data_IF_960539812661
#
_entry.id   IF_960539812661
#
_cell.length_a   1.000
_cell.length_b   1.000
_cell.length_c   1.000
_cell.angle_alpha   90.00
_cell.angle_beta   90.00
_cell.angle_gamma   90.00
#
_symmetry.space_group_name_H-M   'P 1'
#
loop_
_entity.id
_entity.type
_entity.pdbx_description
1 polymer ?
#
# COMPACT_ATOMS: atom_id res chain seq x y z
N UNK A 1 -9.91 43.82 3.29
CA UNK A 1 -8.90 42.99 4.00
C UNK A 1 -9.46 42.20 5.23
N UNK A 2 -8.84 41.04 5.20
CA UNK A 2 -8.87 39.91 6.24
C UNK A 2 -7.98 40.25 7.50
N UNK A 3 -8.47 40.77 8.53
CA UNK A 3 -7.59 41.17 9.63
C UNK A 3 -7.05 39.76 10.13
N UNK A 4 -6.01 39.27 9.69
CA UNK A 4 -5.52 38.21 10.17
C UNK A 4 -5.27 38.34 11.94
N UNK A 5 -5.82 37.68 12.67
CA UNK A 5 -5.54 38.37 13.93
C UNK A 5 -4.42 36.84 14.78
N UNK A 6 -3.37 37.93 14.82
CA UNK A 6 -2.36 37.02 15.59
C UNK A 6 -2.98 37.14 17.31
N UNK A 7 -2.55 35.55 17.61
CA UNK A 7 -2.98 35.16 19.22
C UNK A 7 -1.55 35.21 19.73
N UNK A 8 -2.04 35.76 21.26
CA UNK A 8 -0.57 35.33 21.90
C UNK A 8 -0.81 34.11 22.50
N UNK A 9 0.90 33.47 22.29
CA UNK A 9 0.46 31.84 22.35
C UNK A 9 0.78 31.54 24.37
N UNK A 10 1.37 32.12 25.02
CA UNK A 10 0.94 31.87 26.14
C UNK A 10 0.11 32.30 26.84
N UNK A 11 -1.29 32.68 26.12
CA UNK A 11 -2.57 33.11 26.58
C UNK A 11 -3.19 32.09 26.98
N UNK A 12 -4.23 31.78 27.59
CA UNK A 12 -5.13 30.18 27.59
C UNK A 12 -5.94 30.55 26.52
N UNK A 13 -5.87 29.35 25.77
CA UNK A 13 -6.61 29.15 24.77
C UNK A 13 -8.43 29.36 24.46
N UNK A 14 -9.07 30.29 24.16
CA UNK A 14 -10.56 30.53 24.08
C UNK A 14 -11.07 29.71 22.59
N UNK A 15 -11.99 28.16 22.87
CA UNK A 15 -12.53 27.88 22.42
C UNK A 15 -13.68 29.07 21.72
N UNK A 16 -13.54 28.93 20.48
CA UNK A 16 -14.62 30.03 19.04
C UNK A 16 -15.82 29.47 19.29
N UNK A 17 -16.64 30.66 20.28
CA UNK A 17 -18.24 30.30 20.50
C UNK A 17 -18.14 29.97 21.82
N UNK A 18 -17.65 29.55 22.62
CA UNK A 18 -17.84 29.27 24.10
C UNK A 18 -18.03 30.23 25.24
N UNK A 19 -18.36 30.52 26.21
CA UNK A 19 -18.68 31.72 27.27
C UNK A 19 -17.22 32.26 27.92
N UNK A 20 -16.39 32.73 28.04
CA UNK A 20 -15.57 33.53 28.59
C UNK A 20 -15.06 33.15 30.25
N UNK A 21 -16.24 32.44 30.90
CA UNK A 21 -16.42 31.43 32.13
C UNK A 21 -15.66 30.60 32.09
N UNK A 22 -15.41 30.29 30.92
CA UNK A 22 -14.70 28.66 30.82
C UNK A 22 -12.79 28.59 30.16
N UNK A 23 -12.24 29.50 31.14
CA UNK A 23 -10.99 29.63 30.88
C UNK A 23 -10.19 27.84 30.73
N UNK A 24 -9.60 27.70 29.58
CA UNK A 24 -9.19 26.49 29.17
C UNK A 24 -8.28 26.65 30.05
N UNK A 25 -7.45 25.71 31.17
CA UNK A 25 -5.97 25.60 31.84
C UNK A 25 -5.22 25.52 30.34
N UNK A 26 -5.45 25.20 29.30
CA UNK A 26 -3.92 25.05 28.09
C UNK A 26 -3.98 26.26 27.34
N UNK A 27 -2.27 26.69 27.05
CA UNK A 27 -2.42 27.47 26.34
C UNK A 27 -2.34 27.68 24.79
N UNK A 28 -2.40 28.73 23.88
CA UNK A 28 -2.35 28.61 22.64
C UNK A 28 -1.66 27.88 21.96
N UNK A 29 0.16 27.82 22.61
CA UNK A 29 0.94 27.60 21.85
C UNK A 29 0.62 25.70 22.11
N UNK A 30 0.33 25.09 23.13
CA UNK A 30 -0.21 23.62 23.59
C UNK A 30 -0.79 23.56 22.60
N UNK A 31 -2.24 24.07 22.50
CA UNK A 31 -3.24 23.93 21.68
C UNK A 31 -2.92 23.81 20.39
N UNK A 32 -2.31 24.77 19.15
CA UNK A 32 -1.53 24.67 18.34
C UNK A 32 -0.47 23.79 17.65
N UNK A 33 -0.04 23.44 18.87
CA UNK A 33 0.86 22.51 18.84
C UNK A 33 0.84 21.26 19.14
N UNK A 34 -0.06 20.81 19.69
CA UNK A 34 -0.47 19.86 20.25
C UNK A 34 -1.59 19.08 20.05
N UNK A 35 -2.59 19.88 20.24
CA UNK A 35 -3.85 19.32 20.08
C UNK A 35 -4.51 19.38 18.99
N UNK A 36 -4.06 20.12 18.05
CA UNK A 36 -4.75 20.57 16.39
C UNK A 36 -3.54 19.38 15.46
N UNK A 37 -1.99 19.07 16.01
CA UNK A 37 -1.74 18.26 15.53
C UNK A 37 -1.88 16.46 15.42
N UNK A 38 -2.56 16.43 16.80
CA UNK A 38 -3.06 14.94 17.35
C UNK A 38 -4.34 14.69 16.83
N UNK A 39 -5.24 15.77 16.63
CA UNK A 39 -6.50 15.72 15.78
C UNK A 39 -6.50 15.84 14.25
N UNK A 40 -5.14 16.36 13.99
CA UNK A 40 -5.00 15.79 12.64
C UNK A 40 -4.50 14.53 11.69
N UNK A 41 -3.61 13.98 12.94
CA UNK A 41 -3.08 12.73 12.96
C UNK A 41 -4.36 11.56 13.01
N UNK A 42 -5.23 12.24 14.27
CA UNK A 42 -6.51 11.07 14.04
C UNK A 42 -7.28 10.71 13.10
N UNK A 43 -7.22 12.32 12.21
CA UNK A 43 -8.24 12.55 11.28
C UNK A 43 -7.85 11.46 10.04
N UNK A 44 -5.98 11.71 9.97
CA UNK A 44 -5.57 10.88 8.77
C UNK A 44 -5.33 9.48 9.36
N UNK A 45 -5.30 8.79 10.71
CA UNK A 45 -5.60 7.63 10.90
C UNK A 45 -7.17 7.06 10.59
N UNK A 46 -8.10 7.90 10.91
CA UNK A 46 -9.16 7.85 10.47
C UNK A 46 -9.56 7.22 8.87
N UNK A 47 -9.04 8.32 8.04
CA UNK A 47 -9.23 8.06 6.76
C UNK A 47 -8.30 6.90 6.63
N UNK A 48 -7.39 6.65 6.79
CA UNK A 48 -6.48 5.32 6.24
C UNK A 48 -7.31 4.05 6.75
N UNK A 49 -7.65 4.04 7.91
CA UNK A 49 -8.66 2.84 8.27
C UNK A 49 -9.58 2.65 7.37
N UNK A 50 -10.77 3.57 6.73
CA UNK A 50 -11.45 3.70 5.77
C UNK A 50 -11.24 3.22 4.46
N UNK A 51 -9.71 3.61 4.14
CA UNK A 51 -9.66 3.43 3.09
C UNK A 51 -8.79 2.38 3.25
N UNK A 52 -8.13 1.63 3.92
CA UNK A 52 -7.47 0.30 4.11
C UNK A 52 -8.33 -0.52 5.41
N UNK A 53 -9.09 -1.14 4.70
CA UNK A 53 -9.95 -2.22 5.65
C UNK A 53 -8.53 -3.32 5.95
N UNK A 54 -9.03 -3.95 6.74
CA UNK A 54 -7.84 -5.14 6.91
C UNK A 54 -7.43 -6.39 5.67
N UNK A 55 -8.57 -6.30 4.89
CA UNK A 55 -8.54 -7.12 3.18
C UNK A 55 -7.83 -6.10 2.22
N UNK A 56 -8.30 -4.87 2.43
CA UNK A 56 -6.89 -4.26 1.66
C UNK A 56 -5.75 -3.94 2.17
N UNK A 57 -5.54 -4.04 3.10
CA UNK A 57 -4.09 -4.22 3.60
C UNK A 57 -3.31 -5.40 3.34
N UNK A 58 -3.65 -6.70 3.84
CA UNK A 58 -3.47 -8.01 3.42
C UNK A 58 -3.27 -7.87 2.06
N UNK A 59 -3.98 -7.25 0.70
CA UNK A 59 -3.94 -7.58 -0.29
C UNK A 59 -2.82 -6.72 -0.76
N UNK A 60 -2.82 -5.51 -0.11
CA UNK A 60 -0.77 -5.33 -0.75
C UNK A 60 -0.09 -5.21 0.00
N UNK A 61 -0.18 -6.51 1.25
CA UNK A 61 1.08 -7.19 1.82
C UNK A 61 1.25 -7.87 0.75
N UNK A 62 0.53 -8.98 0.50
CA UNK A 62 0.71 -9.88 -0.52
C UNK A 62 1.31 -9.37 -1.95
N UNK A 63 0.92 -8.33 -2.57
CA UNK A 63 1.52 -7.75 -3.57
C UNK A 63 2.73 -7.61 -3.47
N UNK A 64 3.15 -7.09 -2.59
CA UNK A 64 4.86 -6.82 -2.00
C UNK A 64 5.67 -8.17 -1.93
N UNK A 65 4.88 -9.66 -2.22
CA UNK A 65 5.87 -11.11 -2.04
C UNK A 65 6.41 -10.92 -3.46
N UNK A 66 6.09 -10.21 -4.53
CA UNK A 66 6.19 -10.68 -5.87
C UNK A 66 6.89 -9.24 -6.20
N UNK A 67 7.75 -8.66 -5.55
CA UNK A 67 8.75 -7.25 -5.43
C UNK A 67 10.28 -8.04 -5.46
N UNK A 68 10.90 -7.97 -7.03
CA UNK A 68 12.09 -8.22 -7.53
C UNK A 68 13.41 -7.81 -6.45
N UNK A 69 12.59 -6.42 -5.60
CA UNK A 69 14.25 -6.25 -4.90
C UNK A 69 15.00 -7.23 -3.88
N UNK A 70 16.34 -6.82 -3.75
CA UNK A 70 17.24 -7.51 -3.38
C UNK A 70 16.87 -9.28 -3.40
N UNK A 71 16.59 -9.12 -5.13
CA UNK A 71 16.44 -11.24 -5.49
C UNK A 71 15.52 -11.23 -4.85
N UNK A 72 14.55 -10.69 -4.82
CA UNK A 72 13.13 -11.38 -4.57
C UNK A 72 13.32 -11.60 -3.11
N UNK A 73 13.93 -10.84 -2.35
CA UNK A 73 13.98 -11.28 -0.78
C UNK A 73 12.69 -11.39 0.20
N UNK A 74 11.57 -10.67 -0.43
CA UNK A 74 9.99 -10.19 -0.06
C UNK A 74 9.09 -11.76 -0.39
N UNK A 75 9.41 -12.81 -0.61
CA UNK A 75 8.38 -13.92 -1.53
C UNK A 75 8.41 -14.99 -0.34
N UNK A 76 6.53 -14.60 -0.55
CA UNK A 76 6.11 -15.69 -0.03
C UNK A 76 4.96 -16.19 -0.77
N UNK A 77 5.24 -17.84 -0.91
CA UNK A 77 4.39 -18.42 -1.70
C UNK A 77 3.41 -18.33 -1.50
N UNK A 78 2.97 -18.53 -0.18
CA UNK A 78 1.64 -18.79 0.55
C UNK A 78 1.09 -17.37 0.30
N UNK A 79 1.40 -16.44 0.02
CA UNK A 79 0.62 -15.16 0.28
C UNK A 79 0.72 -14.42 -1.08
N UNK A 80 1.46 -14.95 -2.25
CA UNK A 80 1.51 -15.14 -4.09
C UNK A 80 0.38 -15.90 -4.32
N UNK A 81 0.08 -16.90 -3.47
CA UNK A 81 -1.41 -18.01 -3.68
C UNK A 81 -2.62 -17.05 -3.04
N UNK A 82 -2.72 -16.47 -1.84
CA UNK A 82 -3.55 -15.28 -1.68
C UNK A 82 -4.10 -14.59 -2.20
N UNK A 83 -2.92 -13.74 -3.04
CA UNK A 83 -3.33 -12.84 -3.74
C UNK A 83 -4.24 -13.23 -4.94
N UNK A 84 -3.85 -14.46 -5.97
CA UNK A 84 -4.48 -15.09 -6.90
C UNK A 84 -5.56 -14.93 -6.38
N UNK A 85 -6.63 -15.43 -4.91
CA UNK A 85 -7.66 -15.56 -4.68
C UNK A 85 -8.97 -14.57 -4.96
N UNK A 86 -8.26 -13.64 -4.92
CA UNK A 86 -8.88 -12.22 -4.86
C UNK A 86 -9.47 -11.84 -6.36
N UNK A 87 -8.60 -12.50 -7.13
CA UNK A 87 -8.86 -12.11 -8.84
C UNK A 87 -10.03 -13.55 -9.43
N UNK A 88 -11.32 -13.80 -8.80
CA UNK A 88 -11.56 -15.37 -9.27
C UNK A 88 -12.29 -15.52 -10.45
N UNK A 89 -12.06 -14.41 -10.99
CA UNK A 89 -12.27 -14.61 -12.84
C UNK A 89 -11.36 -14.86 -13.79
N UNK A 90 -10.03 -14.67 -12.72
CA UNK A 90 -8.91 -14.80 -13.49
C UNK A 90 -8.23 -16.17 -13.12
N UNK A 91 -8.79 -16.40 -12.10
CA UNK A 91 -7.94 -17.76 -11.55
C UNK A 91 -8.84 -19.03 -10.82
N UNK A 92 -8.81 -20.03 -11.77
CA UNK A 92 -9.50 -20.80 -11.49
C UNK A 92 -9.35 -21.73 -10.25
N UNK A 93 -9.71 -22.98 -9.73
CA UNK A 93 -8.92 -24.05 -8.76
C UNK A 93 -8.01 -24.25 -9.83
N UNK A 94 -7.90 -24.93 -10.77
CA UNK A 94 -6.78 -25.37 -11.87
C UNK A 94 -5.73 -24.21 -12.15
N UNK A 95 -6.26 -23.39 -12.57
CA UNK A 95 -5.03 -21.70 -12.31
C UNK A 95 -4.16 -21.85 -11.37
N UNK A 96 -4.89 -21.82 -9.77
CA UNK A 96 -4.16 -21.54 -8.68
C UNK A 96 -3.03 -22.96 -8.67
N UNK A 97 -3.81 -24.15 -8.78
CA UNK A 97 -2.64 -25.27 -8.87
C UNK A 97 -1.49 -24.84 -9.91
N UNK A 98 -1.72 -24.69 -10.84
CA UNK A 98 -1.00 -23.95 -12.18
C UNK A 98 0.14 -23.17 -11.55
N UNK A 99 0.02 -21.83 -10.99
CA UNK A 99 0.30 -20.67 -10.34
C UNK A 99 1.48 -21.74 -9.29
N UNK A 100 0.85 -22.23 -8.55
CA UNK A 100 1.45 -23.18 -7.52
C UNK A 100 2.63 -23.35 -7.99
N UNK A 101 2.74 -24.57 -9.00
CA UNK A 101 3.46 -25.52 -9.14
C UNK A 101 4.64 -24.15 -10.14
N UNK A 102 4.25 -22.98 -11.01
CA UNK A 102 5.61 -22.23 -11.70
C UNK A 102 6.50 -21.62 -10.41
N UNK A 103 5.26 -20.93 -9.22
CA UNK A 103 6.42 -20.34 -8.12
C UNK A 103 7.29 -20.79 -7.86
N UNK A 104 7.84 -21.53 -7.49
CA UNK A 104 9.40 -22.48 -7.11
C UNK A 104 10.71 -22.28 -8.37
N UNK A 105 10.06 -22.58 -9.26
CA UNK A 105 10.73 -22.46 -10.59
C UNK A 105 10.84 -21.23 -10.67
N UNK A 106 10.17 -20.40 -10.69
CA UNK A 106 10.08 -19.18 -11.34
C UNK A 106 11.09 -18.45 -10.52
N UNK A 107 10.88 -18.14 -8.83
CA UNK A 107 11.89 -17.72 -8.33
C UNK A 107 13.17 -18.14 -8.55
N UNK A 108 13.83 -19.54 -8.59
CA UNK A 108 14.99 -19.82 -8.80
C UNK A 108 15.37 -19.47 -10.17
N UNK A 109 14.82 -19.44 -11.43
CA UNK A 109 15.25 -18.77 -12.68
C UNK A 109 15.27 -17.35 -12.31
N UNK A 110 14.83 -16.24 -11.97
CA UNK A 110 15.12 -14.92 -11.71
C UNK A 110 15.94 -15.22 -10.78
N UNK A 111 16.23 -15.71 -10.03
CA UNK A 111 17.66 -15.55 -8.77
C UNK A 111 18.85 -16.08 -9.49
N UNK A 112 18.64 -17.00 -10.95
CA UNK A 112 19.77 -17.28 -11.19
C UNK A 112 20.16 -16.76 -12.60
N UNK A 113 19.10 -15.06 -12.74
CA UNK A 113 19.14 -14.63 -14.14
C UNK A 113 19.94 -13.47 -13.93
N UNK A 114 20.92 -13.04 -14.02
CA UNK A 114 21.70 -11.73 -13.30
C UNK A 114 20.84 -10.59 -14.34
N UNK A 115 19.97 -10.48 -15.14
CA UNK A 115 19.29 -9.30 -15.44
C UNK A 115 18.38 -9.45 -14.32
N UNK A 116 18.02 -10.54 -13.63
CA UNK A 116 16.67 -10.06 -12.82
C UNK A 116 17.05 -9.29 -11.37
N UNK A 117 18.33 -9.34 -11.05
CA UNK A 117 19.30 -9.18 -9.85
C UNK A 117 18.69 -7.24 -9.13
N UNK A 118 18.80 -6.81 -10.11
CA UNK A 118 18.65 -5.43 -9.63
C UNK A 118 17.37 -4.27 -10.45
N UNK A 119 16.39 -5.44 -10.35
CA UNK A 119 14.77 -4.81 -10.36
C UNK A 119 14.56 -3.90 -9.23
N UNK A 120 13.97 -2.59 -9.18
CA UNK A 120 13.25 -1.99 -7.93
C UNK A 120 11.94 -2.07 -8.08
N UNK A 121 11.25 -1.98 -9.50
CA UNK A 121 9.69 -2.22 -9.32
C UNK A 121 8.88 -3.31 -10.18
N UNK A 122 7.97 -3.21 -10.33
CA UNK A 122 7.11 -4.69 -11.04
C UNK A 122 7.14 -3.94 -12.70
N UNK A 123 7.43 -2.86 -13.12
CA UNK A 123 6.93 -2.31 -14.32
C UNK A 123 8.16 -3.15 -14.80
N UNK A 124 9.83 -2.68 -14.57
CA UNK A 124 10.57 -3.39 -14.66
C UNK A 124 10.78 -4.73 -14.83
N UNK A 125 10.32 -5.79 -13.90
CA UNK A 125 9.95 -6.84 -13.84
C UNK A 125 9.37 -7.34 -15.26
N UNK A 126 8.11 -6.87 -15.22
CA UNK A 126 7.29 -7.54 -16.09
C UNK A 126 7.81 -7.00 -17.59
N UNK A 127 8.52 -5.68 -18.10
CA UNK A 127 9.17 -5.72 -19.55
C UNK A 127 10.17 -6.61 -19.61
N UNK A 128 11.31 -7.08 -18.50
CA UNK A 128 12.09 -8.06 -18.73
C UNK A 128 11.62 -9.57 -18.49
N UNK A 129 10.59 -9.75 -18.19
CA UNK A 129 9.56 -10.97 -18.41
C UNK A 129 9.27 -11.24 -20.10
N UNK A 130 8.96 -10.26 -20.12
CA UNK A 130 8.45 -10.16 -22.10
C UNK A 130 9.84 -10.45 -22.82
N UNK A 131 10.63 -9.22 -23.13
CA UNK A 131 12.06 -9.61 -23.60
C UNK A 131 12.78 -10.84 -23.68
N UNK A 132 12.51 -11.60 -22.23
CA UNK A 132 13.11 -13.11 -22.05
C UNK A 132 12.56 -13.83 -22.58
N UNK A 133 11.29 -13.70 -22.98
CA UNK A 133 10.19 -14.54 -23.31
C UNK A 133 9.36 -15.71 -22.00
N UNK A 134 10.25 -15.14 -20.37
CA UNK A 134 9.28 -15.51 -19.33
C UNK A 134 7.69 -15.48 -19.16
N UNK A 135 7.35 -14.53 -19.90
CA UNK A 135 6.09 -14.46 -19.46
C UNK A 135 5.46 -15.84 -20.64
N UNK A 136 5.77 -16.62 -21.76
CA UNK A 136 5.27 -17.68 -22.16
C UNK A 136 5.65 -18.92 -21.71
N UNK A 137 6.93 -18.51 -20.67
CA UNK A 137 7.22 -19.85 -19.54
C UNK A 137 6.41 -20.10 -18.56
N UNK A 138 6.02 -19.18 -17.91
CA UNK A 138 5.40 -18.80 -16.41
C UNK A 138 3.78 -17.70 -16.76
N UNK A 139 3.08 -18.00 -17.34
CA UNK A 139 2.25 -17.32 -17.87
C UNK A 139 1.17 -16.82 -16.81
N UNK A 140 0.75 -17.71 -15.67
CA UNK A 140 0.45 -17.25 -14.89
C UNK A 140 0.75 -16.12 -13.54
N UNK A 141 2.20 -16.55 -13.15
CA UNK A 141 3.02 -15.66 -12.82
C UNK A 141 2.86 -13.94 -13.63
N UNK A 142 2.90 -14.42 -14.81
CA UNK A 142 2.83 -13.44 -15.81
C UNK A 142 1.12 -12.51 -15.81
N UNK A 143 0.51 -12.96 -15.67
CA UNK A 143 -0.96 -13.15 -15.27
C UNK A 143 -1.02 -11.95 -13.87
N UNK A 144 -0.65 -12.61 -12.78
CA UNK A 144 -0.61 -12.00 -11.71
C UNK A 144 0.05 -10.26 -11.68
N UNK A 145 0.88 -10.06 -11.96
CA UNK A 145 2.00 -9.34 -11.91
C UNK A 145 1.29 -8.24 -12.99
N UNK A 146 1.13 -8.66 -14.28
CA UNK A 146 0.03 -7.66 -15.02
C UNK A 146 -1.00 -6.78 -14.26
N UNK A 147 -2.16 -8.17 -13.40
CA UNK A 147 -3.27 -7.65 -12.58
C UNK A 147 -2.82 -6.91 -12.01
N UNK A 148 -1.56 -6.85 -10.71
CA UNK A 148 -1.55 -5.93 -10.07
C UNK A 148 -1.08 -4.67 -10.06
N UNK A 149 -0.83 -4.36 -11.66
CA UNK A 149 -0.30 -3.13 -12.36
C UNK A 149 -1.30 -2.29 -12.68
N UNK A 150 -2.46 -3.48 -13.18
CA UNK A 150 -3.58 -2.31 -14.04
C UNK A 150 -4.71 -2.32 -13.16
N UNK A 151 -5.09 -3.29 -11.96
CA UNK A 151 -6.24 -3.10 -10.69
C UNK A 151 -5.48 -2.26 -9.98
N UNK A 152 -5.82 -0.54 -10.01
CA UNK A 152 -5.05 -0.56 -8.74
C UNK A 152 -5.83 -1.16 -7.58
N UNK A 153 -5.09 -1.55 -6.39
CA UNK A 153 -6.16 -1.75 -4.96
C UNK A 153 -7.56 -0.48 -4.95
N UNK A 154 -7.40 0.40 -5.33
CA UNK A 154 -8.37 1.57 -5.00
C UNK A 154 -9.41 1.24 -5.87
N UNK A 155 -9.90 0.76 -6.12
CA UNK A 155 -11.95 0.99 -6.26
C UNK A 155 -12.47 1.00 -5.46
N UNK A 156 -12.35 1.70 -4.47
CA UNK A 156 -12.72 2.99 -3.45
C UNK A 156 -13.48 3.82 -3.98
N UNK A 157 -14.88 3.91 -4.61
CA UNK A 157 -15.40 5.07 -4.78
C UNK A 157 -15.12 6.24 -4.04
N UNK A 158 -15.23 7.17 -4.03
CA UNK A 158 -15.41 8.50 -3.79
C UNK A 158 -16.64 8.96 -2.82
#
# INVERSE_FOLDING_TARGET
MYDIVVHEMDAPYNLRGKSKRFVSQVTNIHHFRFDLFVEVIDLQVQELNERFDEANTELLMCMACLSPKDGFSSFDKEKVLTLATYYPSEFSSIDLMTLECQLDIFIQDMQRDDRFQNLHDLGALMMLLVETRKNVTYPKIYLLIKLMLILPVATASV
#
